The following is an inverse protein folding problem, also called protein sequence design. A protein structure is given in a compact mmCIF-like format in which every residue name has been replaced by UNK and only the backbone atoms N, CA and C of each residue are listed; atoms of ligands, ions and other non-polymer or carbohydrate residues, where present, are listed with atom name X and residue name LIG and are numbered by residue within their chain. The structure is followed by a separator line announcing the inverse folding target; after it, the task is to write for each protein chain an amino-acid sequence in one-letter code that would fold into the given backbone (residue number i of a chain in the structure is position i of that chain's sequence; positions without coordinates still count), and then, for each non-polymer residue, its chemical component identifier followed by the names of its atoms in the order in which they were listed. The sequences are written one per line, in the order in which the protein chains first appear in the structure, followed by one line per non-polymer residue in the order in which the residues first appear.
data_IF_667916503625
#
_entry.id   IF_667916503625
#
_cell.length_a   1.000
_cell.length_b   1.000
_cell.length_c   1.000
_cell.angle_alpha   90.00
_cell.angle_beta   90.00
_cell.angle_gamma   90.00
#
_symmetry.space_group_name_H-M   'P 1'
#
loop_
_entity.id
_entity.type
_entity.pdbx_description
1 polymer ?
#
# COMPACT_ATOMS: atom_id res chain seq x y z
N UNK A 1 -13.84 -2.92 -11.15
CA UNK A 1 -14.19 -4.06 -9.72
C UNK A 1 -15.85 -4.44 -10.23
N UNK A 2 -16.19 -5.36 -10.13
CA UNK A 2 -17.95 -5.42 -10.59
C UNK A 2 -18.52 -5.32 -9.78
N UNK A 3 -17.94 -5.13 -8.39
CA UNK A 3 -18.77 -4.83 -6.81
C UNK A 3 -19.15 -3.63 -6.61
N UNK A 4 -18.00 -3.11 -7.07
CA UNK A 4 -17.92 -1.86 -6.29
C UNK A 4 -17.54 -0.18 -6.94
N UNK A 5 -16.99 -0.75 -8.06
CA UNK A 5 -17.02 0.31 -9.68
C UNK A 5 -15.21 0.88 -9.15
N UNK A 6 -14.67 0.09 -8.33
CA UNK A 6 -13.51 0.94 -8.24
C UNK A 6 -12.64 0.83 -9.43
N UNK A 7 -12.42 1.51 -10.68
CA UNK A 7 -10.88 0.80 -11.22
C UNK A 7 -9.57 1.13 -11.15
N UNK A 8 -9.28 1.55 -9.80
CA UNK A 8 -8.10 1.23 -9.52
C UNK A 8 -7.60 0.31 -8.48
N UNK A 9 -6.96 -0.38 -8.35
CA UNK A 9 -6.49 -1.13 -6.73
C UNK A 9 -5.40 -1.55 -7.09
N UNK A 10 -4.19 -1.67 -5.53
CA UNK A 10 -2.94 -2.43 -5.82
C UNK A 10 -3.02 -3.59 -6.10
N UNK A 11 -3.91 -4.36 -6.43
CA UNK A 11 -4.32 -5.93 -6.75
C UNK A 11 -5.38 -6.01 -7.38
N UNK A 12 -5.35 -6.61 -8.45
CA UNK A 12 -6.79 -7.68 -9.05
C UNK A 12 -7.10 -8.71 -8.93
N UNK A 13 -8.08 -9.36 -8.00
CA UNK A 13 -8.41 -10.19 -7.72
C UNK A 13 -9.32 -11.12 -8.56
N UNK A 14 -9.20 -12.50 -8.74
CA UNK A 14 -10.89 -12.94 -9.60
C UNK A 14 -11.05 -13.76 -8.63
N UNK A 15 -12.77 -13.84 -8.97
CA UNK A 15 -13.86 -14.10 -7.96
C UNK A 15 -14.20 -15.74 -8.36
N UNK A 16 -14.72 -16.61 -7.55
CA UNK A 16 -15.12 -17.68 -8.03
C UNK A 16 -15.77 -17.99 -9.48
N UNK A 17 -16.56 -17.12 -9.81
CA UNK A 17 -17.37 -16.66 -11.52
C UNK A 17 -16.89 -16.50 -12.49
N UNK A 18 -15.17 -15.93 -12.02
CA UNK A 18 -13.79 -14.93 -13.00
C UNK A 18 -14.47 -13.85 -12.95
N UNK A 19 -15.44 -13.49 -11.59
CA UNK A 19 -15.49 -12.14 -11.85
C UNK A 19 -14.27 -10.78 -11.46
N UNK A 20 -13.99 -9.79 -11.94
CA UNK A 20 -12.64 -8.59 -11.36
C UNK A 20 -13.30 -8.11 -10.73
N UNK A 21 -12.50 -8.36 -9.03
CA UNK A 21 -12.87 -7.73 -8.00
C UNK A 21 -11.09 -6.93 -7.64
N UNK A 22 -11.38 -6.05 -6.96
CA UNK A 22 -10.52 -5.15 -6.25
C UNK A 22 -9.85 -6.05 -5.25
N UNK A 23 -8.83 -5.43 -4.70
CA UNK A 23 -8.08 -6.21 -3.81
C UNK A 23 -9.37 -6.10 -2.34
N UNK A 24 -9.93 -4.88 -1.77
CA UNK A 24 -10.51 -4.77 -0.83
C UNK A 24 -12.00 -5.67 -1.20
N UNK A 25 -12.48 -5.69 -2.40
CA UNK A 25 -13.71 -6.73 -2.14
C UNK A 25 -13.13 -8.06 -2.49
N UNK A 26 -12.44 -8.60 -3.31
CA UNK A 26 -11.87 -9.92 -3.27
C UNK A 26 -11.54 -10.24 -1.92
N UNK A 27 -11.08 -9.40 -1.10
CA UNK A 27 -10.45 -9.92 0.23
C UNK A 27 -11.79 -9.78 1.23
N UNK A 28 -12.53 -8.97 1.38
CA UNK A 28 -14.12 -8.80 1.80
C UNK A 28 -14.77 -10.88 1.70
N UNK A 29 -14.81 -10.60 0.81
CA UNK A 29 -15.77 -12.12 0.20
C UNK A 29 -15.28 -12.84 0.55
N UNK A 30 -13.64 -13.27 0.11
CA UNK A 30 -13.00 -14.59 0.82
C UNK A 30 -13.58 -14.47 2.18
N UNK A 31 -13.08 -13.69 2.89
CA UNK A 31 -13.39 -13.77 4.91
C UNK A 31 -14.70 -13.52 5.23
N UNK A 32 -15.73 -13.06 4.57
CA UNK A 32 -16.62 -13.00 4.89
C UNK A 32 -17.86 -13.65 4.82
N UNK A 33 -17.66 -13.85 2.82
CA UNK A 33 -18.46 -15.03 2.41
C UNK A 33 -19.65 -14.07 1.75
N UNK A 34 -19.78 -12.89 1.48
CA UNK A 34 -21.08 -11.59 1.66
C UNK A 34 -20.25 -10.69 0.46
N UNK A 35 -20.82 -10.07 0.33
CA UNK A 35 -20.51 -8.96 -0.84
C UNK A 35 -20.25 -7.78 0.41
N UNK A 36 -19.26 -6.87 -0.21
CA UNK A 36 -18.60 -5.80 1.12
C UNK A 36 -19.79 -4.77 0.75
N UNK A 37 -20.00 -4.09 2.02
CA UNK A 37 -21.32 -3.08 2.08
C UNK A 37 -20.62 -1.88 1.12
N UNK A 38 -21.67 -1.15 0.69
CA UNK A 38 -20.92 -0.14 -0.26
C UNK A 38 -20.46 1.40 0.71
N UNK A 39 -21.14 1.28 1.60
CA UNK A 39 -20.60 2.20 3.19
C UNK A 39 -18.88 2.05 3.37
N UNK A 40 -18.65 0.73 3.21
CA UNK A 40 -16.88 0.71 3.23
C UNK A 40 -16.31 1.24 2.01
N UNK A 41 -17.05 1.57 0.57
CA UNK A 41 -16.30 1.89 -0.36
C UNK A 41 -16.41 2.80 -0.96
N UNK A 42 -15.36 4.09 -0.20
CA UNK A 42 -14.44 4.96 -0.81
C UNK A 42 -14.52 5.30 -1.62
N UNK A 43 -15.68 6.23 -2.36
CA UNK A 43 -15.90 6.55 -3.67
C UNK A 43 -13.85 6.60 -4.43
N UNK A 44 -13.86 5.87 -5.54
CA UNK A 44 -12.61 6.00 -6.19
C UNK A 44 -12.33 7.28 -6.54
N UNK A 45 -12.34 8.40 -6.08
CA UNK A 45 -12.06 9.91 -6.47
C UNK A 45 -11.04 10.75 -5.32
N UNK A 46 -9.90 9.98 -5.43
CA UNK A 46 -8.31 10.49 -5.43
C UNK A 46 -7.51 9.58 -5.52
N UNK A 47 -6.86 9.13 -6.70
CA UNK A 47 -5.84 9.39 -7.19
C UNK A 47 -4.70 10.41 -6.53
N UNK A 48 -4.96 11.17 -5.23
CA UNK A 48 -3.43 11.78 -4.63
C UNK A 48 -3.13 10.29 -3.99
N UNK A 49 -2.43 9.74 -4.28
CA UNK A 49 -1.22 8.94 -3.38
C UNK A 49 -0.16 10.11 -2.80
N UNK A 50 -1.03 9.96 -1.47
CA UNK A 50 -0.44 10.60 -0.31
C UNK A 50 0.71 9.48 -0.43
N UNK A 51 1.89 9.79 -0.97
CA UNK A 51 3.37 8.98 -1.01
C UNK A 51 3.88 9.49 0.81
N UNK A 52 3.07 8.92 1.81
CA UNK A 52 3.90 8.72 3.14
C UNK A 52 4.86 7.62 3.03
N UNK A 53 5.49 7.39 1.99
CA UNK A 53 6.37 6.69 2.00
C UNK A 53 7.66 7.38 2.30
N UNK A 54 8.39 7.65 3.66
CA UNK A 54 9.22 8.37 3.83
C UNK A 54 10.25 8.24 2.69
N UNK A 55 10.72 7.61 1.82
CA UNK A 55 11.32 7.90 0.52
C UNK A 55 11.01 9.48 -0.20
N UNK A 56 10.00 9.67 -0.36
CA UNK A 56 9.07 10.81 -1.07
C UNK A 56 9.99 12.00 -0.54
N UNK A 57 10.09 12.03 0.95
CA UNK A 57 10.64 13.62 1.40
C UNK A 57 12.21 13.98 1.47
N UNK A 58 13.09 12.24 1.12
CA UNK A 58 14.53 12.47 1.30
C UNK A 58 15.21 12.64 -0.78
N UNK A 59 13.58 12.44 -1.36
CA UNK A 59 13.76 12.34 -2.95
C UNK A 59 13.62 14.24 -2.71
N UNK A 60 13.45 14.79 -2.37
CA UNK A 60 13.27 16.45 -2.22
C UNK A 60 14.92 16.72 -2.33
N UNK A 61 15.34 16.46 -1.77
CA UNK A 61 17.06 16.64 -1.26
C UNK A 61 18.60 16.42 -1.84
N UNK A 62 17.94 15.31 -3.11
CA UNK A 62 18.86 15.08 -4.00
C UNK A 62 20.41 13.97 -3.42
N UNK A 63 19.84 13.93 -2.65
CA UNK A 63 20.66 12.73 -1.17
C UNK A 63 20.12 11.39 -1.58
N UNK A 64 20.56 10.52 -1.92
CA UNK A 64 19.86 9.37 -1.57
C UNK A 64 19.49 8.75 -0.46
N UNK A 65 18.27 8.40 0.01
CA UNK A 65 17.96 7.91 1.34
C UNK A 65 19.24 6.52 1.90
N UNK A 66 19.60 6.86 2.89
CA UNK A 66 19.99 5.67 3.46
C UNK A 66 19.98 5.13 5.27
N UNK A 67 20.32 4.37 5.36
CA UNK A 67 19.39 3.51 6.42
C UNK A 67 20.49 3.94 7.41
N UNK A 68 20.01 4.20 8.69
CA UNK A 68 20.38 4.94 10.02
C UNK A 68 21.01 3.42 10.61
N UNK A 69 20.51 2.58 10.49
CA UNK A 69 21.55 1.45 10.97
C UNK A 69 22.51 0.70 10.60
N UNK A 70 21.91 0.56 9.01
CA UNK A 70 22.95 -0.07 8.16
C UNK A 70 23.55 0.51 6.82
N UNK A 71 23.50 2.11 6.96
CA UNK A 71 23.69 2.90 5.63
C UNK A 71 23.44 2.61 4.30
N UNK A 72 22.36 0.81 3.96
CA UNK A 72 22.01 -0.01 2.81
C UNK A 72 21.04 1.48 2.01
N UNK A 73 21.51 1.93 0.83
CA UNK A 73 21.39 2.91 0.13
C UNK A 73 19.92 2.42 -0.44
N UNK A 74 19.86 1.15 -0.89
CA UNK A 74 18.57 0.03 -1.37
C UNK A 74 18.24 -0.83 -0.57
N UNK A 75 16.93 -0.71 -0.28
CA UNK A 75 15.86 -1.31 -0.29
C UNK A 75 14.26 -2.05 -0.36
N UNK A 76 13.96 -2.64 -0.38
CA UNK A 76 12.47 -2.83 -0.94
C UNK A 76 11.33 -2.00 -0.64
N UNK A 77 11.86 -1.84 0.56
CA UNK A 77 10.58 -0.63 1.41
C UNK A 77 11.71 0.30 2.67
N UNK A 78 11.23 1.77 2.50
CA UNK A 78 12.22 2.71 3.46
C UNK A 78 10.99 2.43 5.04
N UNK A 79 11.12 2.60 6.05
CA UNK A 79 10.33 2.74 7.51
C UNK A 79 10.90 3.54 8.20
N UNK A 80 10.33 4.14 9.07
CA UNK A 80 10.94 4.81 10.39
C UNK A 80 10.71 3.83 11.67
N UNK A 81 11.79 4.35 12.19
CA UNK A 81 11.50 4.13 13.51
C UNK A 81 10.73 4.39 14.64
N UNK A 82 10.92 4.04 16.00
CA UNK A 82 9.72 5.11 16.82
C UNK A 82 10.81 6.38 17.14
N UNK A 83 12.07 6.43 16.51
CA UNK A 83 12.47 7.74 16.81
C UNK A 83 12.25 8.67 15.58
N UNK A 84 11.93 8.32 15.15
CA UNK A 84 11.63 8.41 13.29
C UNK A 84 12.69 8.63 12.42
N UNK A 85 13.74 7.74 12.58
CA UNK A 85 14.66 7.83 11.81
C UNK A 85 14.59 6.84 10.88
N UNK A 86 15.18 6.89 9.53
CA UNK A 86 14.60 6.43 8.03
C UNK A 86 15.61 5.05 8.37
N UNK A 87 14.59 4.05 8.38
CA UNK A 87 15.64 2.38 8.28
C UNK A 87 15.10 1.65 7.24
N UNK A 88 16.06 0.71 6.61
CA UNK A 88 15.68 -0.19 5.39
C UNK A 88 14.44 -1.50 6.41
N UNK A 89 13.94 -2.22 4.94
CA UNK A 89 12.97 -3.21 5.87
C UNK A 89 14.21 -3.61 6.60
N UNK A 90 15.16 -4.49 6.39
CA UNK A 90 15.41 -5.35 7.12
C UNK A 90 15.86 -4.74 8.67
N UNK A 91 16.70 -3.39 8.55
CA UNK A 91 16.78 -2.94 10.20
C UNK A 91 15.83 -2.39 10.67
N UNK A 92 14.37 -2.08 10.10
CA UNK A 92 13.27 -1.81 11.05
C UNK A 92 12.44 -3.09 11.98
N UNK A 93 12.94 -4.20 11.34
CA UNK A 93 12.44 -5.71 11.89
C UNK A 93 13.36 -6.18 12.80
N UNK A 94 14.35 -5.73 13.20
CA UNK A 94 15.45 -6.35 14.08
C UNK A 94 15.73 -4.94 15.39
#
# INVERSE_FOLDING_TARGET
CTHCGSVTTPLWRRGPDDELLCNACGLYQKLHQKPRPKAFATQANSAKRSQNGAAAQAAASGVPPSCHNCSATSTPMWRKDAQGNLCCNACSLY
#
